data_IF_416576660675
#
_entry.id   IF_416576660675
#
_cell.length_a   1.000
_cell.length_b   1.000
_cell.length_c   1.000
_cell.angle_alpha   90.00
_cell.angle_beta   90.00
_cell.angle_gamma   90.00
#
_symmetry.space_group_name_H-M   'P 1'
#
loop_
_entity.id
_entity.type
_entity.pdbx_description
1 polymer ?
#
# COMPACT_ATOMS: atom_id res chain seq x y z
N UNK A 1 -31.23 -2.22 14.48
CA UNK A 1 -32.02 -2.07 13.21
C UNK A 1 -32.03 -0.55 13.52
N UNK A 2 -31.76 0.14 12.78
CA UNK A 2 -32.38 1.77 12.72
C UNK A 2 -33.15 2.18 11.70
N UNK A 3 -34.62 2.33 12.02
CA UNK A 3 -35.10 2.83 10.92
C UNK A 3 -35.40 4.29 10.66
N UNK A 4 -35.45 4.78 9.34
CA UNK A 4 -35.42 6.85 9.11
C UNK A 4 -36.56 6.57 8.07
N UNK A 5 -36.54 7.58 7.48
CA UNK A 5 -37.39 8.61 6.49
C UNK A 5 -36.12 8.40 5.62
N UNK A 6 -36.92 7.73 4.08
CA UNK A 6 -36.39 7.87 2.73
C UNK A 6 -35.33 9.76 2.96
N UNK A 7 -36.18 10.86 3.21
CA UNK A 7 -35.14 12.02 3.28
C UNK A 7 -34.04 12.27 4.46
N UNK A 8 -34.33 11.43 5.54
CA UNK A 8 -33.19 11.23 6.18
C UNK A 8 -31.66 10.70 6.29
N UNK A 9 -32.42 9.56 5.29
CA UNK A 9 -31.23 8.36 4.52
C UNK A 9 -30.60 9.29 3.34
N UNK A 10 -31.29 10.23 2.49
CA UNK A 10 -30.53 11.31 1.38
C UNK A 10 -29.58 11.88 2.37
N UNK A 11 -30.37 12.53 3.44
CA UNK A 11 -28.99 13.83 4.08
C UNK A 11 -27.95 12.49 4.48
N UNK A 12 -28.00 11.54 4.65
CA UNK A 12 -26.92 10.67 5.49
C UNK A 12 -26.24 10.51 4.21
N UNK A 13 -26.81 10.12 3.39
CA UNK A 13 -25.87 9.79 2.17
C UNK A 13 -24.96 10.72 1.76
N UNK A 14 -25.42 12.24 1.87
CA UNK A 14 -24.75 13.23 1.28
C UNK A 14 -23.60 13.64 2.21
N UNK A 15 -24.31 13.52 3.71
CA UNK A 15 -23.06 13.58 4.38
C UNK A 15 -22.34 12.69 4.75
N UNK A 16 -22.09 11.44 4.14
CA UNK A 16 -21.42 10.46 4.08
C UNK A 16 -19.98 11.14 2.81
N UNK A 17 -20.73 10.99 1.24
CA UNK A 17 -19.80 11.62 0.06
C UNK A 17 -19.12 12.49 0.53
N UNK A 18 -19.16 13.54 1.66
CA UNK A 18 -18.84 14.79 1.54
C UNK A 18 -17.71 14.62 2.71
N UNK A 19 -17.60 13.20 3.50
CA UNK A 19 -16.91 13.34 4.32
C UNK A 19 -17.04 14.14 5.99
N UNK A 20 -18.48 14.11 5.88
CA UNK A 20 -18.85 14.67 7.42
C UNK A 20 -20.18 14.12 8.42
N UNK A 21 -19.39 14.61 9.31
CA UNK A 21 -20.48 13.89 10.66
C UNK A 21 -21.50 14.31 10.62
N UNK A 22 -22.68 13.26 10.88
CA UNK A 22 -24.07 13.22 10.94
C UNK A 22 -24.71 12.56 12.06
N UNK A 23 -25.32 13.54 12.79
CA UNK A 23 -26.61 13.14 13.73
C UNK A 23 -28.17 13.17 13.22
N UNK A 24 -28.74 11.60 13.43
CA UNK A 24 -29.70 11.20 13.49
C UNK A 24 -30.13 11.23 14.62
N UNK A 25 -31.66 11.97 14.71
CA UNK A 25 -32.51 11.70 15.57
C UNK A 25 -33.36 10.49 15.19
N UNK A 26 -33.86 9.42 16.02
CA UNK A 26 -34.89 8.61 15.86
C UNK A 26 -35.26 7.76 17.57
N UNK A 27 -36.29 6.82 16.85
CA UNK A 27 -36.89 6.21 18.19
C UNK A 27 -38.61 6.85 18.17
N UNK A 28 -39.57 6.43 18.99
CA UNK A 28 -40.55 7.72 19.16
C UNK A 28 -40.59 8.48 19.60
N UNK A 29 -40.87 9.47 19.14
CA UNK A 29 -40.71 10.91 19.74
C UNK A 29 -39.00 11.34 19.49
N UNK A 30 -38.49 10.77 18.37
CA UNK A 30 -37.01 11.16 18.15
C UNK A 30 -35.97 11.34 19.62
N UNK A 31 -36.19 10.54 20.97
CA UNK A 31 -35.55 10.30 22.10
C UNK A 31 -34.51 9.73 21.83
N UNK A 32 -34.14 9.48 20.74
CA UNK A 32 -32.45 8.58 20.43
C UNK A 32 -31.86 9.64 19.92
N UNK A 33 -30.56 9.40 19.28
CA UNK A 33 -29.43 9.81 18.91
C UNK A 33 -28.93 8.77 18.39
N UNK A 34 -28.73 8.81 17.20
CA UNK A 34 -27.35 8.06 16.24
C UNK A 34 -26.60 9.09 15.78
N UNK A 35 -25.00 8.80 16.27
CA UNK A 35 -24.14 10.28 15.60
C UNK A 35 -23.40 8.82 14.91
N UNK A 36 -23.16 9.58 13.69
CA UNK A 36 -22.18 9.07 12.36
C UNK A 36 -20.96 10.17 12.70
N UNK A 37 -19.73 9.66 13.28
CA UNK A 37 -18.59 10.52 12.82
C UNK A 37 -17.41 9.79 12.31
N UNK A 38 -16.67 10.74 11.45
CA UNK A 38 -15.56 10.33 10.80
C UNK A 38 -14.66 10.89 12.10
N UNK A 39 -13.88 9.60 12.20
CA UNK A 39 -12.55 9.79 13.01
C UNK A 39 -11.35 9.12 12.40
N UNK A 40 -10.14 9.72 13.05
CA UNK A 40 -8.97 8.83 13.05
C UNK A 40 -9.30 7.67 12.00
N UNK A 41 -8.12 7.83 11.00
CA UNK A 41 -7.50 6.09 10.29
C UNK A 41 -7.31 5.49 11.40
N UNK A 42 -7.85 4.29 11.54
CA UNK A 42 -7.08 2.85 12.02
C UNK A 42 -5.87 2.69 11.69
N UNK A 43 -4.67 3.47 12.45
CA UNK A 43 -3.63 2.26 11.44
C UNK A 43 -3.14 1.20 12.30
N UNK A 44 -3.90 0.27 13.36
CA UNK A 44 -3.55 -0.57 14.27
C UNK A 44 -3.30 -2.02 13.05
N UNK A 45 -2.55 -2.07 12.00
CA UNK A 45 -1.91 -2.74 11.49
C UNK A 45 -0.68 -2.71 10.74
N UNK A 46 -0.08 -4.03 10.31
CA UNK A 46 1.35 -4.15 9.73
C UNK A 46 2.19 -3.40 11.07
N UNK A 47 2.00 -3.68 12.44
CA UNK A 47 2.66 -3.41 13.37
C UNK A 47 3.84 -4.25 13.48
N UNK A 48 5.23 -3.62 13.68
CA UNK A 48 6.59 -4.11 13.69
C UNK A 48 6.94 -4.85 12.91
N UNK A 49 6.08 -4.46 11.23
CA UNK A 49 6.72 -4.53 10.39
C UNK A 49 7.60 -3.60 10.25
N UNK A 50 8.93 -4.05 9.36
CA UNK A 50 10.36 -3.33 9.03
C UNK A 50 10.50 -3.44 7.75
N UNK A 51 11.20 -2.35 6.63
CA UNK A 51 11.27 -2.35 5.56
C UNK A 51 12.48 -3.31 5.53
N UNK A 52 12.84 -3.95 4.28
CA UNK A 52 14.14 -4.77 3.79
C UNK A 52 15.58 -3.80 3.75
N UNK A 53 14.84 -2.67 3.06
CA UNK A 53 16.07 -1.73 2.35
C UNK A 53 16.42 -0.76 3.37
N UNK A 54 15.63 -0.40 4.77
CA UNK A 54 16.45 0.52 5.54
C UNK A 54 15.77 0.09 6.92
N UNK A 55 15.18 -0.72 7.14
CA UNK A 55 14.68 -1.07 8.73
C UNK A 55 13.48 0.19 8.94
N UNK A 56 13.09 0.89 8.23
CA UNK A 56 12.14 1.53 8.64
C UNK A 56 10.90 1.06 9.12
N UNK A 57 10.20 1.24 10.04
CA UNK A 57 8.80 0.66 10.81
C UNK A 57 7.60 0.86 9.47
N UNK A 58 6.78 0.20 9.33
CA UNK A 58 5.72 0.17 8.19
C UNK A 58 4.37 0.07 9.16
N UNK A 59 4.65 -0.02 10.90
CA UNK A 59 3.20 0.38 11.27
C UNK A 59 2.11 1.70 10.63
N UNK A 60 1.23 1.81 10.73
CA UNK A 60 0.13 2.13 9.93
C UNK A 60 -0.16 1.90 8.32
N UNK A 61 1.29 1.78 7.61
CA UNK A 61 1.21 1.68 6.22
C UNK A 61 0.37 0.77 5.60
N UNK A 62 -0.68 1.11 4.38
CA UNK A 62 -1.41 0.83 3.64
C UNK A 62 -0.61 -0.22 2.89
N UNK A 63 -1.10 -2.07 3.01
CA UNK A 63 -0.67 -2.60 1.99
C UNK A 63 -1.65 -3.65 1.45
N UNK A 64 -0.79 -4.22 0.09
CA UNK A 64 -1.62 -4.57 -0.63
C UNK A 64 -0.84 -6.19 -0.60
N UNK A 65 -1.48 -7.35 -0.05
CA UNK A 65 -1.03 -8.42 -0.54
C UNK A 65 -1.50 -9.41 -1.45
N UNK A 66 -0.21 -9.88 -1.95
CA UNK A 66 -0.31 -10.82 -3.63
C UNK A 66 -0.90 -12.47 -3.13
N UNK A 67 -2.16 -12.91 -3.12
CA UNK A 67 -2.19 -13.76 -2.92
C UNK A 67 -1.55 -14.96 -3.99
N UNK A 68 -1.99 -14.37 -5.07
CA UNK A 68 -1.60 -15.27 -6.55
C UNK A 68 -0.47 -14.99 -7.11
N UNK A 69 1.06 -14.56 -6.73
CA UNK A 69 1.67 -13.91 -7.66
C UNK A 69 2.09 -14.74 -8.47
N UNK A 70 2.60 -14.40 -9.29
CA UNK A 70 3.72 -15.20 -10.55
C UNK A 70 4.99 -15.54 -10.38
N UNK A 71 5.13 -16.78 -10.63
CA UNK A 71 6.64 -17.28 -10.21
C UNK A 71 7.58 -17.29 -11.46
N UNK A 72 8.57 -16.17 -10.88
CA UNK A 72 9.61 -16.60 -12.03
C UNK A 72 11.07 -17.27 -11.74
N UNK A 73 10.73 -18.26 -12.59
CA UNK A 73 12.07 -19.47 -12.49
C UNK A 73 13.32 -18.94 -12.89
N UNK A 74 14.45 -19.34 -12.02
CA UNK A 74 15.68 -19.27 -12.46
C UNK A 74 15.86 -20.64 -12.81
N UNK A 75 16.84 -21.22 -13.16
CA UNK A 75 17.98 -22.20 -13.07
C UNK A 75 17.30 -23.66 -11.80
N UNK A 76 17.40 -23.27 -10.14
CA UNK A 76 17.42 -23.58 -9.52
C UNK A 76 16.38 -22.80 -7.94
N UNK A 77 15.64 -21.63 -8.65
CA UNK A 77 15.23 -20.86 -6.85
C UNK A 77 14.53 -20.07 -8.25
N UNK A 78 13.60 -19.26 -7.74
CA UNK A 78 12.13 -18.71 -8.45
C UNK A 78 12.20 -17.80 -7.48
N UNK A 79 11.70 -16.04 -8.02
CA UNK A 79 11.57 -15.09 -7.48
C UNK A 79 9.62 -15.10 -7.45
N UNK A 80 9.16 -13.86 -6.71
CA UNK A 80 7.72 -13.98 -6.54
C UNK A 80 7.69 -12.54 -5.41
N UNK A 81 6.42 -12.06 -6.32
CA UNK A 81 6.25 -10.72 -5.26
C UNK A 81 5.33 -11.16 -4.26
N UNK A 82 4.78 -10.48 -3.21
CA UNK A 82 4.05 -10.88 -2.29
C UNK A 82 3.47 -9.80 -1.60
N UNK A 83 3.47 -8.98 -2.05
CA UNK A 83 3.22 -7.33 -0.99
C UNK A 83 3.77 -6.13 -1.86
N UNK A 84 2.63 -5.41 -1.39
CA UNK A 84 2.96 -4.35 -2.11
C UNK A 84 2.63 -3.15 -0.32
N UNK A 85 3.60 -2.08 -0.15
CA UNK A 85 3.39 -1.25 0.90
C UNK A 85 3.25 0.35 -0.02
N UNK A 86 1.77 1.10 0.46
CA UNK A 86 1.69 2.44 -0.20
C UNK A 86 2.38 3.39 1.08
N UNK A 87 2.89 4.09 0.26
CA UNK A 87 3.77 5.04 1.31
C UNK A 87 3.54 5.87 0.82
N UNK A 88 2.59 7.33 1.33
CA UNK A 88 2.06 8.49 0.85
C UNK A 88 3.86 9.05 1.43
N UNK A 89 3.69 10.43 0.43
CA UNK A 89 4.29 11.83 1.00
C UNK A 89 3.49 12.59 1.18
N UNK A 90 3.90 13.43 2.56
CA UNK A 90 3.11 14.50 3.27
C UNK A 90 2.57 15.14 2.58
N UNK A 91 3.22 15.92 1.28
CA UNK A 91 3.24 16.94 0.56
C UNK A 91 2.02 16.94 -0.32
N UNK A 92 1.32 15.83 -0.73
CA UNK A 92 -0.04 15.52 -2.01
C UNK A 92 -0.98 15.56 -1.00
N UNK A 93 -1.44 16.19 0.44
CA UNK A 93 -3.00 16.06 0.76
C UNK A 93 -4.30 16.67 -0.22
N UNK A 94 -3.64 17.88 -0.86
CA UNK A 94 -4.31 18.68 -1.35
C UNK A 94 -4.90 18.45 -3.24
N UNK A 95 -3.94 17.55 -4.02
CA UNK A 95 -4.32 17.60 -5.51
C UNK A 95 -5.34 16.28 -5.52
N UNK A 96 -6.59 16.36 -6.26
CA UNK A 96 -7.38 15.89 -6.89
C UNK A 96 -6.87 15.54 -8.38
N UNK A 97 -5.48 14.97 -8.35
CA UNK A 97 -5.14 13.97 -9.16
C UNK A 97 -5.92 12.71 -9.40
N UNK A 98 -5.83 12.43 -10.66
CA UNK A 98 -6.34 11.16 -11.11
C UNK A 98 -5.90 10.20 -9.97
N UNK A 99 -5.98 9.15 -9.39
CA UNK A 99 -5.62 8.14 -8.31
C UNK A 99 -4.48 7.08 -8.97
N UNK A 100 -3.37 7.88 -8.97
CA UNK A 100 -2.47 6.42 -9.82
C UNK A 100 -3.07 5.54 -9.51
N UNK A 101 -3.06 4.18 -10.80
CA UNK A 101 -3.54 3.06 -10.40
C UNK A 101 -2.40 1.90 -9.43
N UNK A 102 -2.24 2.36 -8.16
CA UNK A 102 -0.97 1.69 -7.75
C UNK A 102 -1.08 0.32 -7.78
N UNK A 103 -2.30 0.09 -7.97
CA UNK A 103 -2.16 -1.83 -8.40
C UNK A 103 -1.64 -2.34 -10.05
N UNK A 104 -2.24 -1.80 -10.34
CA UNK A 104 -1.70 -1.54 -12.50
C UNK A 104 0.07 -1.53 -11.75
N UNK A 105 0.42 -0.55 -11.52
CA UNK A 105 2.08 0.47 -11.89
C UNK A 105 2.53 -0.59 -10.81
N UNK A 106 2.03 -1.61 -9.48
CA UNK A 106 3.05 -2.55 -8.54
C UNK A 106 3.46 -3.66 -9.35
N UNK A 107 1.98 -3.40 -10.29
CA UNK A 107 2.28 -5.35 -11.13
C UNK A 107 3.40 -5.03 -12.35
N UNK A 108 3.25 -3.90 -13.21
CA UNK A 108 4.02 -3.98 -14.01
C UNK A 108 5.75 -3.32 -13.57
N UNK A 109 5.30 -2.95 -12.49
CA UNK A 109 7.37 -2.59 -11.68
C UNK A 109 8.00 -4.12 -11.49
N UNK A 110 6.73 -4.88 -10.48
CA UNK A 110 7.12 -6.40 -9.97
C UNK A 110 7.61 -7.19 -11.43
N UNK A 111 6.51 -7.20 -12.23
CA UNK A 111 7.15 -8.17 -13.53
C UNK A 111 8.21 -7.68 -14.07
N UNK A 112 8.90 -6.38 -14.10
CA UNK A 112 9.66 -5.97 -15.06
C UNK A 112 11.12 -6.50 -13.79
N UNK A 113 10.94 -5.97 -12.70
CA UNK A 113 12.15 -6.51 -10.97
C UNK A 113 12.07 -7.95 -11.35
N UNK A 114 11.15 -8.78 -11.38
CA UNK A 114 11.17 -10.18 -11.11
C UNK A 114 12.06 -10.65 -12.39
N UNK A 115 11.36 -10.31 -13.83
CA UNK A 115 12.27 -10.94 -15.11
C UNK A 115 13.64 -10.21 -15.17
N UNK A 116 14.05 -9.19 -14.57
CA UNK A 116 15.15 -8.79 -14.44
C UNK A 116 16.34 -9.73 -13.84
N UNK A 117 15.41 -9.98 -12.32
CA UNK A 117 16.71 -10.35 -11.26
C UNK A 117 16.90 -12.10 -11.52
N UNK A 118 15.50 -13.09 -12.54
CA UNK A 118 16.14 -14.25 -12.67
C UNK A 118 17.25 -14.66 -13.07
N UNK A 119 18.23 -13.89 -14.11
CA UNK A 119 19.47 -14.86 -14.43
C UNK A 119 20.63 -14.22 -12.83
N UNK A 120 20.24 -14.27 -11.77
CA UNK A 120 21.32 -13.53 -10.85
C UNK A 120 20.44 -13.84 -9.38
N UNK A 121 19.30 -14.90 -9.48
CA UNK A 121 18.78 -15.76 -8.44
C UNK A 121 20.06 -16.81 -7.79
N UNK A 122 20.44 -17.00 -8.44
CA UNK A 122 21.50 -18.05 -7.62
C UNK A 122 22.71 -16.83 -6.60
N UNK A 123 22.52 -16.25 -7.35
CA UNK A 123 23.92 -15.02 -6.86
C UNK A 123 23.27 -14.62 -5.79
N UNK A 124 22.16 -13.79 -5.83
CA UNK A 124 21.43 -13.50 -4.74
C UNK A 124 21.03 -14.82 -3.46
N UNK A 125 20.64 -15.64 -4.30
CA UNK A 125 20.58 -16.59 -2.92
C UNK A 125 22.43 -16.78 -2.28
N UNK A 126 23.42 -17.16 -3.09
CA UNK A 126 24.33 -17.23 -2.21
C UNK A 126 25.18 -16.14 -1.26
N UNK A 127 24.71 -15.04 -2.00
CA UNK A 127 24.89 -14.30 -0.86
C UNK A 127 23.94 -13.22 0.35
N UNK A 128 22.88 -14.47 0.15
CA UNK A 128 21.83 -14.95 1.31
C UNK A 128 21.10 -13.29 1.35
N UNK A 129 20.63 -12.86 0.44
CA UNK A 129 19.76 -11.28 -0.21
C UNK A 129 18.61 -11.89 -0.30
N UNK A 130 17.55 -12.47 0.94
CA UNK A 130 16.22 -12.91 1.25
C UNK A 130 15.43 -12.42 2.22
N UNK A 131 14.56 -11.64 2.52
CA UNK A 131 13.91 -11.12 1.41
C UNK A 131 14.62 -10.04 0.60
N UNK A 132 13.77 -9.75 -0.60
CA UNK A 132 14.19 -8.59 -1.28
C UNK A 132 13.18 -7.25 -1.31
N UNK A 133 13.65 -6.31 -0.99
CA UNK A 133 12.71 -5.34 -1.39
C UNK A 133 13.10 -3.79 -2.43
N UNK A 134 12.17 -3.34 -3.61
CA UNK A 134 11.91 -2.80 -4.31
C UNK A 134 10.85 -1.15 -3.81
N UNK A 135 11.58 -0.16 -3.65
CA UNK A 135 10.77 0.96 -2.96
C UNK A 135 11.27 1.83 -4.24
N UNK A 136 9.89 2.17 -5.08
CA UNK A 136 9.87 3.37 -6.24
C UNK A 136 9.26 4.58 -5.23
N UNK A 137 10.07 5.88 -5.76
CA UNK A 137 9.67 7.20 -5.35
C UNK A 137 9.00 7.87 -6.69
N UNK A 138 7.71 8.23 -6.86
CA UNK A 138 7.64 9.00 -7.45
C UNK A 138 7.16 10.73 -7.25
N UNK A 139 7.70 11.55 -7.61
CA UNK A 139 7.51 13.08 -7.31
C UNK A 139 6.98 13.64 -8.71
N UNK A 140 6.23 14.67 -8.32
CA UNK A 140 6.26 15.79 -9.47
C UNK A 140 7.18 15.78 -10.48
N UNK A 141 8.84 16.11 -9.59
CA UNK A 141 10.00 16.37 -9.93
C UNK A 141 11.23 15.37 -10.48
N UNK A 142 10.54 14.19 -9.87
CA UNK A 142 11.56 13.40 -10.05
C UNK A 142 11.04 11.71 -10.16
N UNK A 143 11.48 10.92 -10.65
CA UNK A 143 11.53 9.24 -10.17
C UNK A 143 12.92 8.68 -9.94
N UNK A 144 12.57 8.53 -8.76
CA UNK A 144 13.69 7.12 -8.67
C UNK A 144 13.42 5.80 -7.85
N UNK A 145 14.09 5.00 -7.43
CA UNK A 145 14.38 3.75 -7.05
C UNK A 145 15.69 3.49 -6.05
N UNK A 146 14.79 2.50 -5.06
CA UNK A 146 15.96 1.77 -4.01
C UNK A 146 15.29 0.24 -3.98
N UNK A 147 16.54 -0.67 -4.37
CA UNK A 147 16.27 -1.63 -3.69
C UNK A 147 16.87 -2.34 -2.48
N UNK A 148 17.15 -3.14 -1.85
CA UNK A 148 17.74 -4.05 -0.75
C UNK A 148 17.13 -5.18 -0.14
N UNK A 149 18.37 -5.74 0.41
CA UNK A 149 17.74 -6.78 1.78
C UNK A 149 18.29 -6.53 3.06
N UNK A 150 17.51 -7.33 3.79
CA UNK A 150 18.68 -7.77 5.08
C UNK A 150 18.53 -5.96 6.00
N UNK A 151 18.01 -5.07 5.54
CA UNK A 151 18.25 -3.67 6.03
C UNK A 151 19.31 -3.06 5.98
N UNK A 152 19.82 -3.15 3.88
CA UNK A 152 20.97 -2.97 3.27
C UNK A 152 20.82 -2.85 2.09
N UNK A 153 21.00 -1.69 1.36
CA UNK A 153 21.08 -1.43 -0.05
C UNK A 153 21.67 -2.63 -0.81
N UNK A 154 20.82 -2.79 -1.93
CA UNK A 154 21.43 -4.20 -3.16
C UNK A 154 23.00 -3.72 -3.49
N UNK A 155 23.88 -4.48 -3.62
CA UNK A 155 25.26 -4.32 -4.19
C UNK A 155 24.80 -3.22 -5.82
N UNK A 156 26.19 -2.79 -6.06
CA UNK A 156 25.89 -2.30 -7.79
C UNK A 156 25.83 -3.08 -8.94
N UNK A 157 26.19 -4.31 -8.56
CA UNK A 157 26.06 -5.39 -9.81
C UNK A 157 24.76 -5.75 -9.90
N UNK A 158 24.20 -5.91 -8.70
CA UNK A 158 21.91 -6.03 -8.76
C UNK A 158 21.84 -4.86 -9.70
N UNK A 159 21.82 -3.83 -9.23
CA UNK A 159 21.44 -2.78 -9.39
C UNK A 159 21.49 -2.40 -10.89
N UNK A 160 22.48 -2.41 -11.68
CA UNK A 160 22.66 -2.61 -13.24
C UNK A 160 21.64 -3.46 -13.82
N UNK A 161 20.98 -4.52 -13.19
CA UNK A 161 19.90 -4.91 -13.85
C UNK A 161 18.57 -4.85 -13.96
N UNK A 162 18.14 -3.87 -12.75
CA UNK A 162 17.22 -3.43 -12.45
C UNK A 162 16.60 -2.48 -13.03
#
# INVERSE_FOLDING_TARGET
>A
MVEMSSQKMALLRDALRLMKDFKLNCGTNDEQTVIFHWTEDDVNFNIGVKSCIDGRLLDGVYSIRVHNGVDYSGKRRFIRWTEVFVIQCEETSDRVDEPLDTSRTAESISKATCTALVPLLDLLSAASLTPLALRIIINPDSVGYEAGSGQSKLPPLYMQSL
#
